data_IF_942816708417
#
_entry.id   IF_942816708417
#
_cell.length_a   1.000
_cell.length_b   1.000
_cell.length_c   1.000
_cell.angle_alpha   90.00
_cell.angle_beta   90.00
_cell.angle_gamma   90.00
#
_symmetry.space_group_name_H-M   'P 1'
#
loop_
_entity.id
_entity.type
_entity.pdbx_description
1 polymer ?
#
# COMPACT_ATOMS: atom_id res chain seq x y z
N UNK A 1 3.19 -3.00 -18.07
CA UNK A 1 3.49 -1.89 -17.08
C UNK A 1 3.61 -2.12 -15.68
N UNK A 2 4.64 -2.66 -14.80
CA UNK A 2 4.35 -2.43 -13.29
C UNK A 2 3.92 -0.94 -13.12
N UNK A 3 3.37 -0.69 -11.81
CA UNK A 3 2.63 0.14 -11.15
C UNK A 3 2.39 -0.24 -9.75
N UNK A 4 3.12 0.81 -8.69
CA UNK A 4 2.87 0.48 -7.68
C UNK A 4 1.56 1.61 -7.41
N UNK A 5 0.49 0.70 -6.34
CA UNK A 5 -1.09 1.64 -6.10
C UNK A 5 -0.27 1.58 -4.73
N UNK A 6 -0.33 2.52 -3.82
CA UNK A 6 0.12 3.52 -2.59
C UNK A 6 -1.12 3.80 -2.01
N UNK A 7 -1.25 3.55 -0.80
CA UNK A 7 -2.89 3.35 -0.27
C UNK A 7 -2.49 5.04 1.07
N UNK A 8 -2.90 5.94 1.13
CA UNK A 8 -2.88 6.41 1.96
C UNK A 8 -4.29 7.46 2.48
N UNK A 9 -4.23 7.15 4.05
CA UNK A 9 -5.41 7.55 4.80
C UNK A 9 -5.05 8.22 6.05
N UNK A 10 -5.64 8.96 6.59
CA UNK A 10 -5.64 9.20 7.81
C UNK A 10 -5.62 8.27 9.03
N UNK A 11 -4.84 8.01 9.81
CA UNK A 11 -5.00 6.92 11.32
C UNK A 11 -6.27 7.11 12.03
N UNK A 12 -6.26 8.56 12.45
CA UNK A 12 -7.13 8.90 13.04
C UNK A 12 -9.13 8.21 12.61
N UNK A 13 -8.77 7.83 11.29
CA UNK A 13 -10.32 7.37 10.68
C UNK A 13 -10.09 6.19 11.12
N UNK A 14 -9.26 5.53 10.86
CA UNK A 14 -9.40 4.32 11.13
C UNK A 14 -9.00 3.57 12.46
N UNK A 15 -8.09 4.26 13.11
CA UNK A 15 -8.41 4.20 14.68
C UNK A 15 -10.28 4.14 14.93
N UNK A 16 -10.97 4.94 14.82
CA UNK A 16 -12.21 5.07 14.77
C UNK A 16 -13.18 3.77 14.10
N UNK A 17 -12.44 3.13 13.19
CA UNK A 17 -13.34 1.99 12.31
C UNK A 17 -13.34 1.04 13.29
N UNK A 18 -12.05 0.92 13.89
CA UNK A 18 -11.49 -0.60 15.02
C UNK A 18 -12.49 -0.41 16.45
N UNK A 19 -13.33 0.72 16.48
CA UNK A 19 -14.69 0.35 17.34
C UNK A 19 -16.22 0.28 17.01
N UNK A 20 -15.84 0.05 15.41
CA UNK A 20 -17.19 0.01 14.87
C UNK A 20 -16.76 -1.35 13.93
N UNK A 21 -17.23 -2.67 14.58
CA UNK A 21 -17.34 -4.07 14.10
C UNK A 21 -17.92 -4.24 12.80
N UNK A 22 -19.02 -3.48 12.71
CA UNK A 22 -19.66 -3.83 11.14
C UNK A 22 -18.81 -3.02 10.43
N UNK A 23 -18.61 -1.41 10.76
CA UNK A 23 -17.88 -1.21 9.49
C UNK A 23 -16.50 -1.62 9.37
N UNK A 24 -15.99 -2.01 10.12
CA UNK A 24 -14.58 -2.76 9.69
C UNK A 24 -14.44 -4.19 9.29
N UNK A 25 -15.84 -4.87 9.02
CA UNK A 25 -15.99 -6.39 8.41
C UNK A 25 -15.73 -5.65 7.36
N UNK A 26 -17.21 -4.94 6.98
CA UNK A 26 -17.26 -3.64 5.47
C UNK A 26 -15.93 -3.48 4.39
N UNK A 27 -15.37 -2.86 4.98
CA UNK A 27 -14.00 -2.68 4.72
C UNK A 27 -13.01 -4.02 4.42
N UNK A 28 -12.78 -4.85 5.02
CA UNK A 28 -12.02 -6.31 5.11
C UNK A 28 -12.65 -6.66 4.09
N UNK A 29 -14.18 -6.82 4.04
CA UNK A 29 -14.94 -7.66 2.87
C UNK A 29 -15.09 -6.36 1.44
N UNK A 30 -14.51 -5.57 1.51
CA UNK A 30 -14.73 -4.40 0.46
C UNK A 30 -12.99 -4.85 -0.38
N UNK A 31 -12.11 -4.93 0.37
CA UNK A 31 -11.01 -4.94 0.26
C UNK A 31 -10.65 -6.28 -0.36
N UNK A 32 -11.01 -7.32 0.27
CA UNK A 32 -11.60 -9.10 -0.44
C UNK A 32 -11.62 -9.16 -2.06
N UNK A 33 -12.93 -8.47 -2.26
CA UNK A 33 -13.60 -8.39 -3.28
C UNK A 33 -12.79 -7.40 -4.41
N UNK A 34 -11.50 -6.74 -3.91
CA UNK A 34 -10.54 -5.31 -4.74
C UNK A 34 -9.66 -6.67 -5.15
N UNK A 35 -9.22 -7.39 -3.99
CA UNK A 35 -8.25 -8.29 -4.58
C UNK A 35 -8.26 -9.45 -5.41
N UNK A 36 -9.66 -9.60 -5.10
CA UNK A 36 -10.33 -10.97 -5.79
C UNK A 36 -10.48 -10.52 -7.40
N UNK A 37 -11.05 -9.31 -7.71
CA UNK A 37 -10.80 -8.52 -8.82
C UNK A 37 -9.85 -8.65 -9.66
N UNK A 38 -8.58 -7.63 -9.19
CA UNK A 38 -7.64 -7.74 -9.60
C UNK A 38 -6.76 -9.23 -10.27
N UNK A 39 -7.37 -9.82 -9.09
CA UNK A 39 -6.91 -11.71 -9.70
C UNK A 39 -6.95 -12.09 -10.41
N UNK A 40 -8.30 -12.06 -10.55
CA UNK A 40 -9.28 -12.55 -11.81
C UNK A 40 -8.78 -11.99 -13.36
N UNK A 41 -8.64 -10.30 -12.86
CA UNK A 41 -8.42 -9.71 -14.38
C UNK A 41 -6.83 -9.97 -14.50
N UNK A 42 -6.14 -11.00 -13.73
CA UNK A 42 -4.82 -11.49 -13.80
C UNK A 42 -3.92 -9.82 -13.97
N UNK A 43 -3.98 -9.02 -13.30
CA UNK A 43 -3.38 -7.98 -13.07
C UNK A 43 -2.25 -8.06 -11.94
N UNK A 44 -2.96 -8.58 -10.60
CA UNK A 44 -2.23 -8.29 -9.74
C UNK A 44 -0.34 -9.46 -9.46
N UNK A 45 -0.06 -8.83 -9.14
CA UNK A 45 1.47 -9.25 -8.87
C UNK A 45 1.92 -9.05 -6.89
N UNK A 46 1.65 -8.43 -6.31
CA UNK A 46 1.49 -8.62 -4.92
C UNK A 46 1.08 -7.39 -4.35
N UNK A 47 1.28 -7.51 -3.00
CA UNK A 47 0.75 -6.15 -2.00
C UNK A 47 0.23 -6.78 -1.01
N UNK A 48 0.65 -6.14 0.41
CA UNK A 48 0.82 -5.81 1.64
C UNK A 48 -0.45 -4.66 2.89
N UNK A 49 -0.90 -4.95 3.31
CA UNK A 49 -1.35 -4.20 4.44
C UNK A 49 0.18 -3.77 5.28
N UNK A 50 -0.13 -2.61 5.91
CA UNK A 50 1.07 -2.16 6.47
C UNK A 50 0.30 -1.55 8.19
N UNK A 51 1.12 -2.23 9.31
CA UNK A 51 0.87 -1.95 10.57
C UNK A 51 0.89 -0.11 10.58
N UNK A 52 -0.22 0.33 11.70
CA UNK A 52 -0.20 1.84 12.06
C UNK A 52 1.67 2.53 12.16
N UNK A 53 1.73 3.57 12.00
CA UNK A 53 3.10 4.45 12.33
C UNK A 53 3.83 4.31 13.84
N UNK A 54 2.89 4.54 14.34
CA UNK A 54 3.56 3.91 15.39
C UNK A 54 4.25 2.99 15.98
N UNK A 55 4.18 2.06 15.22
CA UNK A 55 5.06 1.01 14.96
C UNK A 55 6.39 0.77 13.86
N UNK A 56 6.06 1.53 13.57
CA UNK A 56 7.49 1.86 12.42
C UNK A 56 8.61 2.39 13.01
N UNK A 57 9.71 2.31 12.45
CA UNK A 57 11.19 2.53 13.13
C UNK A 57 11.95 3.15 11.69
N UNK A 58 12.84 4.04 12.08
CA UNK A 58 13.13 5.06 10.97
C UNK A 58 14.74 4.68 11.20
N UNK A 59 15.68 4.14 9.90
CA UNK A 59 16.90 4.38 10.68
C UNK A 59 17.48 4.60 9.36
N UNK A 60 18.46 5.70 9.87
CA UNK A 60 19.81 6.52 9.50
C UNK A 60 21.35 6.01 9.26
N UNK A 61 21.71 6.90 8.17
CA UNK A 61 23.58 6.28 8.60
C UNK A 61 23.79 7.54 8.83
N UNK A 62 24.60 7.93 9.84
CA UNK A 62 25.28 8.90 9.96
C UNK A 62 26.86 9.13 10.40
N UNK A 63 26.96 9.92 9.71
CA UNK A 63 29.07 9.43 10.47
C UNK A 63 29.32 8.41 10.26
N UNK A 64 29.01 6.86 9.72
CA UNK A 64 29.21 5.65 9.71
C UNK A 64 28.59 5.20 10.67
N UNK A 65 27.79 5.58 11.49
CA UNK A 65 26.60 4.61 12.27
C UNK A 65 25.18 5.14 12.73
N UNK A 66 24.73 3.69 12.26
CA UNK A 66 23.37 3.26 12.36
C UNK A 66 22.50 3.99 13.55
N UNK A 67 21.61 5.10 13.47
CA UNK A 67 20.65 5.67 13.99
C UNK A 67 19.28 5.00 13.63
N UNK A 68 19.04 4.53 14.57
CA UNK A 68 17.36 4.39 14.97
C UNK A 68 16.21 4.94 16.01
N UNK A 69 15.30 5.11 14.90
CA UNK A 69 14.09 6.32 16.03
C UNK A 69 12.68 5.10 15.33
N UNK A 70 12.01 5.42 16.19
CA UNK A 70 10.70 5.11 16.66
C UNK A 70 10.19 5.51 16.19
N UNK A 71 9.21 5.30 14.59
CA UNK A 71 8.17 5.99 14.61
C UNK A 71 8.30 5.99 12.77
N UNK A 72 7.26 7.07 12.16
CA UNK A 72 8.05 7.49 10.46
C UNK A 72 8.72 8.30 10.33
N UNK A 73 9.57 8.85 9.46
CA UNK A 73 10.68 9.36 9.44
C UNK A 73 9.91 11.40 8.99
N UNK A 74 8.49 11.19 9.28
CA UNK A 74 7.65 12.46 8.63
C UNK A 74 6.46 12.21 9.51
N UNK A 75 5.81 12.83 9.82
CA UNK A 75 4.50 13.03 10.48
C UNK A 75 3.82 13.43 9.22
N UNK A 76 2.65 13.34 8.73
CA UNK A 76 1.55 13.60 7.59
C UNK A 76 0.41 13.42 8.26
N UNK A 77 -0.24 14.15 7.25
CA UNK A 77 -1.85 14.32 7.46
C UNK A 77 -2.27 12.73 7.21
N UNK A 78 -2.07 11.81 5.76
CA UNK A 78 -2.24 10.74 5.64
C UNK A 78 -1.36 9.94 5.80
N UNK A 79 -1.66 8.46 6.44
CA UNK A 79 -0.17 8.07 6.49
C UNK A 79 -0.23 6.71 5.18
N UNK A 80 0.79 6.06 4.86
CA UNK A 80 1.15 5.06 3.93
C UNK A 80 -0.14 3.78 4.68
N UNK A 81 -0.66 3.26 4.49
CA UNK A 81 -1.28 2.06 5.18
C UNK A 81 -1.41 0.64 4.13
N UNK A 82 -1.11 0.86 2.73
CA UNK A 82 -0.89 -0.36 2.70
C UNK A 82 -0.54 -0.23 0.75
N UNK A 83 -0.34 -1.26 0.21
CA UNK A 83 0.19 -1.32 -1.64
C UNK A 83 -0.44 -2.16 -2.12
N UNK A 84 -0.15 -2.17 -3.16
CA UNK A 84 -0.81 -2.87 -4.10
C UNK A 84 0.44 -3.04 -5.64
N UNK A 85 1.15 -3.90 -5.80
CA UNK A 85 1.82 -4.01 -7.33
C UNK A 85 0.98 -4.94 -8.32
N UNK A 86 1.14 -3.69 -9.43
CA UNK A 86 -0.23 -4.31 -10.43
C UNK A 86 0.59 -4.37 -11.77
N UNK A 87 0.48 -5.18 -12.69
CA UNK A 87 0.66 -5.37 -14.14
C UNK A 87 -0.34 -5.04 -14.78
N UNK A 88 -0.17 -3.76 -15.93
CA UNK A 88 -1.42 -3.15 -16.47
C UNK A 88 -0.89 -2.94 -17.65
N UNK A 89 -1.34 -2.44 -19.25
CA UNK A 89 -0.69 -1.81 -20.23
C UNK A 89 -0.04 -0.63 -20.23
N UNK A 90 -0.60 0.28 -19.29
CA UNK A 90 -1.16 1.69 -19.59
C UNK A 90 -1.12 2.79 -18.05
N UNK A 91 -0.63 3.75 -17.89
CA UNK A 91 -1.44 4.30 -16.87
C UNK A 91 -2.98 4.55 -16.93
N UNK A 92 -3.39 4.75 -17.82
CA UNK A 92 -5.17 5.19 -17.51
C UNK A 92 -5.62 3.53 -17.00
N UNK A 93 -5.28 2.46 -17.33
CA UNK A 93 -5.73 0.96 -16.47
C UNK A 93 -5.49 1.26 -15.43
N UNK A 94 -3.95 1.81 -15.29
CA UNK A 94 -3.69 1.69 -13.56
C UNK A 94 -4.81 2.77 -12.23
N UNK A 95 -5.00 4.09 -12.99
CA UNK A 95 -5.71 4.32 -12.97
C UNK A 95 -7.24 4.24 -12.47
N UNK A 96 -7.82 3.46 -13.41
CA UNK A 96 -8.64 2.67 -13.14
C UNK A 96 -8.92 1.78 -12.16
N UNK A 97 -7.94 0.99 -11.75
CA UNK A 97 -7.72 0.24 -11.07
C UNK A 97 -7.66 0.85 -9.38
N UNK A 98 -6.74 2.19 -9.73
CA UNK A 98 -6.90 3.05 -8.46
C UNK A 98 -7.88 3.33 -7.87
N UNK A 99 -8.97 3.75 -8.94
CA UNK A 99 -9.97 4.52 -8.19
C UNK A 99 -10.90 3.26 -7.23
N UNK A 100 -10.72 2.13 -8.05
CA UNK A 100 -11.65 1.27 -7.24
C UNK A 100 -11.08 0.39 -5.93
N UNK A 101 -10.18 1.07 -5.27
CA UNK A 101 -9.67 0.93 -4.33
C UNK A 101 -10.99 1.35 -3.31
N UNK A 102 -10.96 0.51 -2.26
CA UNK A 102 -11.91 0.89 -0.96
C UNK A 102 -11.60 2.13 -0.45
N UNK A 103 -10.36 2.94 -0.41
CA UNK A 103 -9.63 4.34 0.48
C UNK A 103 -10.04 4.88 -0.38
N UNK A 104 -10.41 5.17 -1.89
CA UNK A 104 -10.00 6.01 -2.67
C UNK A 104 -11.29 7.36 -2.34
N UNK A 105 -11.98 6.98 -1.91
CA UNK A 105 -13.22 7.66 -1.57
C UNK A 105 -12.95 8.63 -0.29
N UNK A 106 -12.25 8.20 0.53
CA UNK A 106 -11.95 9.20 1.49
C UNK A 106 -10.37 9.14 2.06
N UNK A 107 -9.76 8.21 1.20
CA UNK A 107 -7.76 8.57 1.33
C UNK A 107 -7.73 8.90 0.07
N UNK A 108 -6.66 8.68 -0.22
CA UNK A 108 -6.07 9.29 -1.61
C UNK A 108 -4.88 8.04 -1.51
N UNK A 109 -5.01 7.69 -2.49
CA UNK A 109 -4.31 6.72 -3.93
C UNK A 109 -3.28 7.12 -4.65
N UNK A 110 -2.07 7.16 -4.35
CA UNK A 110 -0.65 7.34 -5.37
C UNK A 110 -0.39 6.02 -6.33
N UNK A 111 -0.40 6.46 -7.55
CA UNK A 111 0.08 5.69 -8.94
C UNK A 111 1.32 5.70 -9.11
N UNK A 112 2.07 5.12 -8.87
CA UNK A 112 3.52 5.26 -9.51
C UNK A 112 4.27 3.99 -10.20
N UNK A 113 4.57 4.76 -11.56
CA UNK A 113 5.17 3.47 -12.49
C UNK A 113 6.70 2.76 -11.51
N UNK A 114 7.06 1.79 -11.87
CA UNK A 114 7.93 0.72 -11.03
C UNK A 114 9.09 1.45 -12.79
N UNK A 115 10.37 1.62 -12.24
CA UNK A 115 11.34 2.23 -12.61
C UNK A 115 12.13 0.98 -12.93
N UNK A 116 12.86 0.49 -11.84
CA UNK A 116 13.31 -0.58 -11.59
C UNK A 116 13.05 -1.56 -11.25
N UNK A 117 12.80 -2.85 -11.28
CA UNK A 117 12.44 -4.40 -10.30
C UNK A 117 13.41 -5.18 -9.62
N UNK A 118 13.45 -5.38 -8.80
CA UNK A 118 14.67 -6.44 -8.08
C UNK A 118 13.48 -7.41 -8.23
N UNK A 119 14.07 -8.71 -8.70
CA UNK A 119 13.51 -10.02 -9.15
C UNK A 119 14.66 -10.74 -8.11
N UNK A 120 13.65 -11.46 -7.09
CA UNK A 120 14.55 -12.76 -6.47
C UNK A 120 14.80 -13.77 -6.75
N UNK A 121 13.66 -14.03 -7.71
CA UNK A 121 13.57 -15.10 -7.93
C UNK A 121 14.97 -15.90 -9.46
N UNK A 122 15.49 -14.83 -9.72
CA UNK A 122 16.58 -14.69 -10.10
C UNK A 122 17.70 -15.55 -9.73
N UNK A 123 17.79 -15.04 -8.57
CA UNK A 123 18.87 -15.87 -7.17
C UNK A 123 18.74 -17.35 -6.86
N UNK A 124 17.79 -17.82 -7.36
CA UNK A 124 17.42 -19.24 -6.94
C UNK A 124 17.75 -19.92 -8.46
N UNK A 125 17.90 -18.94 -9.05
CA UNK A 125 18.30 -19.27 -10.08
C UNK A 125 17.86 -19.64 -10.82
N UNK A 126 18.08 -19.48 -10.15
CA UNK A 126 18.02 -19.72 -10.38
C UNK A 126 18.23 -19.65 -10.17
#
# INVERSE_FOLDING_TARGET
>A
MHYMILIYGDEKNFASLLDDKKALEQLHAAYARYGADMQAAGVLRGGAELKPTHSATTVRVRSGKTVTTDGPFAETKEQLGGYYLIDVPNLDDAVRWAARCPSAANGSIEVRPLGMMSSAKQEGGS
#
